data_IF_519326088700
#
_entry.id   IF_519326088700
#
_cell.length_a   1.000
_cell.length_b   1.000
_cell.length_c   1.000
_cell.angle_alpha   90.00
_cell.angle_beta   90.00
_cell.angle_gamma   90.00
#
_symmetry.space_group_name_H-M   'P 1'
#
loop_
_entity.id
_entity.type
_entity.pdbx_description
1 polymer ?
#
# COMPACT_ATOMS: atom_id res chain seq x y z
N UNK A 1 -45.81 8.08 -38.57
CA UNK A 1 -44.68 7.31 -37.74
C UNK A 1 -44.71 8.13 -36.21
N UNK A 2 -46.08 8.00 -35.76
CA UNK A 2 -46.31 6.56 -35.09
C UNK A 2 -45.28 6.24 -33.73
N UNK A 3 -45.41 6.95 -32.59
CA UNK A 3 -44.79 6.48 -31.49
C UNK A 3 -46.66 5.83 -30.67
N UNK A 4 -46.41 4.91 -30.74
CA UNK A 4 -47.00 3.71 -29.87
C UNK A 4 -46.99 4.24 -28.39
N UNK A 5 -47.79 4.50 -27.90
CA UNK A 5 -48.52 4.33 -26.33
C UNK A 5 -48.42 3.51 -25.93
N UNK A 6 -47.66 2.62 -25.13
CA UNK A 6 -48.09 1.52 -24.44
C UNK A 6 -47.65 1.79 -23.24
N UNK A 7 -48.30 2.36 -22.08
CA UNK A 7 -48.61 2.06 -20.88
C UNK A 7 -48.60 0.61 -20.47
N UNK A 8 -47.34 -0.02 -19.65
CA UNK A 8 -47.83 -0.51 -18.59
C UNK A 8 -46.87 -0.26 -17.39
N UNK A 9 -47.72 0.66 -16.70
CA UNK A 9 -47.33 0.69 -15.06
C UNK A 9 -46.95 -0.03 -14.21
N UNK A 10 -46.11 -1.08 -14.01
CA UNK A 10 -45.95 -1.86 -13.18
C UNK A 10 -46.11 -1.15 -11.89
N UNK A 11 -47.33 -1.15 -11.19
CA UNK A 11 -47.51 -0.97 -10.04
C UNK A 11 -46.33 -1.68 -8.58
N UNK A 12 -45.21 -0.85 -8.51
CA UNK A 12 -44.26 -1.19 -7.43
C UNK A 12 -45.22 -0.80 -6.15
N UNK A 13 -44.93 -1.59 -4.73
CA UNK A 13 -45.41 -1.05 -3.91
C UNK A 13 -44.71 -0.08 -3.42
N UNK A 14 -45.53 1.04 -2.52
CA UNK A 14 -44.87 2.28 -2.45
C UNK A 14 -43.63 2.58 -1.34
N UNK A 15 -42.61 2.80 -1.97
CA UNK A 15 -41.19 2.87 -1.24
C UNK A 15 -41.42 4.09 -0.19
N UNK A 16 -41.54 3.89 1.30
CA UNK A 16 -41.38 4.64 2.35
C UNK A 16 -40.56 6.22 1.55
N UNK A 17 -40.76 7.24 1.46
CA UNK A 17 -39.46 8.59 1.28
C UNK A 17 -38.36 8.54 2.31
N UNK A 18 -37.28 8.26 1.86
CA UNK A 18 -36.17 9.01 2.92
C UNK A 18 -36.02 9.98 2.91
N UNK A 19 -37.18 10.51 3.83
CA UNK A 19 -36.64 12.02 4.17
C UNK A 19 -35.22 12.16 5.16
N UNK A 20 -34.87 13.26 4.25
CA UNK A 20 -33.00 13.64 4.80
C UNK A 20 -32.60 13.11 6.21
N UNK A 21 -31.59 11.95 5.43
CA UNK A 21 -30.16 12.71 6.10
C UNK A 21 -28.84 12.54 5.24
N UNK A 22 -28.24 13.17 5.32
CA UNK A 22 -27.18 13.23 4.54
C UNK A 22 -26.10 12.65 5.77
N UNK A 23 -25.15 11.68 5.27
CA UNK A 23 -24.03 10.87 6.08
C UNK A 23 -22.93 11.92 6.27
N UNK A 24 -23.08 12.40 7.87
CA UNK A 24 -22.08 12.95 7.98
C UNK A 24 -20.28 12.11 7.80
N UNK A 25 -20.04 13.20 6.97
CA UNK A 25 -18.25 12.48 7.03
C UNK A 25 -17.12 12.07 8.36
N UNK A 26 -16.78 11.01 8.11
CA UNK A 26 -15.76 10.83 9.45
C UNK A 26 -14.62 11.43 9.66
N UNK A 27 -14.18 12.07 10.94
CA UNK A 27 -13.57 13.38 10.67
C UNK A 27 -12.23 12.63 10.70
N UNK A 28 -11.11 13.56 10.31
CA UNK A 28 -9.62 13.01 9.61
C UNK A 28 -8.64 12.61 10.84
N UNK A 29 -8.09 11.48 11.28
CA UNK A 29 -7.65 11.44 11.76
C UNK A 29 -6.22 12.31 12.37
N UNK A 30 -6.17 13.06 13.27
CA UNK A 30 -5.17 14.32 13.97
C UNK A 30 -3.49 13.69 13.94
N UNK A 31 -3.05 14.17 13.18
CA UNK A 31 -1.65 13.88 13.27
C UNK A 31 -1.01 14.47 14.24
N UNK A 32 0.34 14.16 15.55
CA UNK A 32 0.67 15.11 16.06
C UNK A 32 2.27 14.70 15.75
N UNK A 33 2.33 15.99 15.42
CA UNK A 33 4.29 16.39 14.97
C UNK A 33 5.03 16.89 16.22
N UNK A 34 6.23 15.53 16.18
CA UNK A 34 7.34 15.82 16.73
C UNK A 34 7.24 16.73 17.89
N UNK A 35 8.01 15.91 18.85
CA UNK A 35 8.38 16.86 20.42
C UNK A 35 9.43 15.76 20.60
N UNK A 36 10.34 16.34 20.79
CA UNK A 36 11.41 16.41 21.61
C UNK A 36 12.37 15.46 22.60
N UNK A 37 13.32 14.66 22.07
CA UNK A 37 14.23 14.07 22.95
C UNK A 37 15.38 14.84 23.49
N UNK A 38 15.78 14.83 24.16
CA UNK A 38 16.83 15.42 25.19
C UNK A 38 18.19 13.97 24.78
N UNK A 39 19.20 14.42 24.48
CA UNK A 39 19.87 13.06 25.27
C UNK A 39 20.93 14.04 25.87
N UNK A 40 21.83 13.05 27.46
CA UNK A 40 22.19 13.99 28.35
C UNK A 40 24.06 13.91 27.85
N UNK A 41 24.53 15.06 28.44
CA UNK A 41 25.80 15.42 28.33
C UNK A 41 26.38 14.04 29.00
N UNK A 42 27.57 13.61 28.74
CA UNK A 42 28.80 12.98 30.15
C UNK A 42 30.28 13.70 29.45
N UNK A 43 30.87 14.26 30.28
CA UNK A 43 31.93 15.00 30.68
C UNK A 43 33.48 13.69 30.82
N UNK A 44 34.35 14.15 30.45
CA UNK A 44 35.75 14.17 30.97
C UNK A 44 37.09 14.09 30.03
N UNK A 45 37.66 15.25 30.74
CA UNK A 45 39.43 15.54 30.19
C UNK A 45 39.75 14.46 30.78
N UNK A 46 41.12 14.29 30.13
CA UNK A 46 42.36 13.58 31.30
C UNK A 46 43.56 13.99 30.11
N UNK A 47 44.42 14.75 30.63
CA UNK A 47 45.61 15.61 30.28
C UNK A 47 46.68 14.78 30.92
N UNK A 48 48.09 14.82 30.25
CA UNK A 48 49.37 14.64 30.84
C UNK A 48 49.69 13.16 31.38
N UNK A 49 51.14 12.47 31.39
CA UNK A 49 52.18 12.82 30.52
C UNK A 49 53.29 12.02 29.91
N UNK A 50 54.38 12.00 29.26
CA UNK A 50 55.73 11.82 29.14
C UNK A 50 56.46 10.72 28.58
N UNK A 51 57.40 10.87 28.05
CA UNK A 51 58.77 9.88 27.32
C UNK A 51 59.34 10.21 26.33
N UNK A 52 60.26 10.86 26.43
CA UNK A 52 61.07 11.89 26.05
C UNK A 52 62.25 10.60 25.14
N UNK A 53 62.90 10.97 24.07
CA UNK A 53 64.23 10.78 23.73
C UNK A 53 64.37 11.93 22.44
N UNK A 54 65.57 12.23 23.50
CA UNK A 54 66.71 13.40 22.36
C UNK A 54 67.73 12.54 22.11
N UNK A 55 68.10 12.89 20.28
CA UNK A 55 69.18 12.87 20.27
C UNK A 55 69.65 14.06 19.13
N UNK A 56 70.26 15.27 19.92
CA UNK A 56 71.53 16.01 19.11
C UNK A 56 71.87 15.62 17.67
N UNK A 57 72.52 16.42 17.00
CA UNK A 57 73.22 17.82 16.52
C UNK A 57 73.68 17.89 15.19
N UNK A 58 73.81 19.21 14.92
CA UNK A 58 74.50 20.02 13.95
C UNK A 58 73.92 21.06 13.56
N UNK A 59 73.82 22.18 13.81
CA UNK A 59 73.79 23.31 12.65
C UNK A 59 74.37 23.52 11.59
N UNK A 60 73.98 24.51 10.54
CA UNK A 60 74.50 25.04 9.70
C UNK A 60 74.02 25.85 8.75
N UNK A 61 73.97 27.53 8.35
CA UNK A 61 73.16 28.51 7.63
C UNK A 61 72.65 28.79 6.31
N UNK A 62 71.32 29.36 6.14
CA UNK A 62 71.01 30.03 5.62
C UNK A 62 71.55 30.33 3.94
N UNK A 63 70.71 29.92 3.09
CA UNK A 63 70.63 30.34 1.63
C UNK A 63 69.32 29.75 0.85
N UNK A 64 68.25 30.96 0.65
CA UNK A 64 67.68 31.13 -0.52
C UNK A 64 67.37 30.27 -1.51
N UNK A 65 66.11 29.68 -1.90
CA UNK A 65 65.57 29.57 -2.68
C UNK A 65 65.77 28.70 -3.96
N UNK A 66 65.68 27.91 -3.85
CA UNK A 66 65.15 26.48 -5.19
C UNK A 66 63.80 26.18 -4.63
N UNK A 67 62.95 25.73 -5.61
CA UNK A 67 61.48 25.71 -5.73
C UNK A 67 61.29 23.97 -5.97
N UNK A 68 60.95 23.23 -4.65
CA UNK A 68 60.55 21.92 -4.44
C UNK A 68 59.19 21.93 -5.34
N UNK A 69 59.18 21.69 -6.47
CA UNK A 69 57.34 21.66 -6.96
C UNK A 69 56.79 20.44 -6.08
N UNK A 70 55.65 20.80 -5.25
CA UNK A 70 54.48 19.90 -4.72
C UNK A 70 54.28 18.85 -5.87
N UNK A 71 54.64 17.86 -5.84
CA UNK A 71 54.06 16.60 -7.02
C UNK A 71 52.95 17.08 -6.26
N UNK A 72 52.20 16.83 -7.62
CA UNK A 72 50.27 16.18 -6.75
C UNK A 72 50.06 15.16 -6.35
N UNK A 73 49.69 15.21 -5.00
CA UNK A 73 49.06 13.97 -4.42
C UNK A 73 48.04 12.79 -5.87
N UNK A 74 48.51 12.20 -6.46
CA UNK A 74 47.93 11.74 -6.98
C UNK A 74 47.09 10.72 -6.19
N UNK A 75 45.91 11.28 -6.22
CA UNK A 75 44.52 10.45 -5.78
C UNK A 75 44.39 9.19 -6.37
N UNK A 76 44.77 7.94 -5.81
CA UNK A 76 44.70 6.72 -5.88
C UNK A 76 43.20 6.16 -6.29
N UNK A 77 42.93 5.67 -7.35
CA UNK A 77 41.47 5.65 -7.88
C UNK A 77 40.70 4.52 -7.04
N UNK A 78 39.76 5.17 -6.21
CA UNK A 78 39.06 4.67 -4.87
C UNK A 78 37.61 3.82 -5.99
N UNK A 79 38.19 2.47 -6.68
CA UNK A 79 36.86 1.75 -7.05
C UNK A 79 36.10 1.96 -8.01
N UNK A 80 34.99 1.19 -8.49
CA UNK A 80 34.08 1.71 -9.58
C UNK A 80 32.50 1.11 -9.30
N UNK A 81 32.05 1.89 -8.70
CA UNK A 81 30.67 1.12 -8.34
C UNK A 81 29.62 0.34 -9.36
N UNK A 82 29.49 -0.79 -8.41
CA UNK A 82 28.87 -1.75 -9.39
C UNK A 82 27.11 -1.49 -9.18
N UNK A 83 26.84 -0.82 -9.11
CA UNK A 83 25.60 -0.18 -9.69
C UNK A 83 25.31 0.85 -11.18
N UNK A 84 26.52 1.71 -11.05
CA UNK A 84 26.21 2.72 -11.56
C UNK A 84 27.36 2.81 -12.54
N UNK A 85 28.55 2.06 -12.60
CA UNK A 85 29.66 2.05 -13.31
C UNK A 85 30.54 3.21 -13.08
N UNK A 86 30.55 4.12 -12.12
CA UNK A 86 30.98 5.57 -12.44
C UNK A 86 32.06 5.55 -10.71
N UNK A 87 33.18 6.53 -10.97
CA UNK A 87 34.29 5.88 -10.20
C UNK A 87 33.27 6.12 -8.93
N UNK A 88 34.09 5.96 -7.53
CA UNK A 88 33.38 6.69 -5.92
C UNK A 88 34.30 7.09 -5.39
N UNK A 89 33.82 9.00 -5.77
CA UNK A 89 34.87 9.88 -4.95
C UNK A 89 34.33 10.18 -3.71
N UNK A 90 35.60 9.97 -2.67
CA UNK A 90 35.51 10.29 -1.55
C UNK A 90 35.54 8.86 -0.40
N UNK A 91 35.41 9.00 0.77
CA UNK A 91 35.32 8.03 2.04
C UNK A 91 34.38 6.73 1.90
N UNK A 92 32.92 7.33 1.75
CA UNK A 92 31.49 6.96 1.66
C UNK A 92 31.72 5.99 1.04
N UNK A 93 31.83 4.98 1.01
CA UNK A 93 31.53 3.81 -0.24
C UNK A 93 31.31 2.76 0.60
N UNK A 94 30.24 1.75 0.21
CA UNK A 94 29.89 0.59 0.69
C UNK A 94 30.61 -0.74 0.17
N UNK A 95 31.17 -1.47 0.74
CA UNK A 95 32.28 -2.97 0.80
C UNK A 95 31.12 -3.86 0.73
N UNK A 96 30.72 -4.71 -0.35
CA UNK A 96 29.76 -5.79 0.37
C UNK A 96 29.65 -6.66 -0.91
N UNK A 97 29.26 -7.86 -0.44
CA UNK A 97 29.51 -8.88 -1.54
C UNK A 97 30.96 -8.98 -3.18
N UNK A 98 32.46 -8.37 -2.64
CA UNK A 98 33.08 -8.41 -3.04
C UNK A 98 32.84 -7.18 -4.26
N UNK A 99 32.38 -6.45 -4.12
CA UNK A 99 31.90 -5.03 -4.86
C UNK A 99 32.19 -4.03 -4.11
N UNK A 100 31.94 -2.76 -5.00
CA UNK A 100 31.53 -1.45 -4.31
C UNK A 100 30.33 -0.73 -4.42
N UNK A 101 30.01 -0.51 -3.74
CA UNK A 101 28.51 1.23 -4.21
C UNK A 101 29.27 1.98 -4.14
N UNK A 102 28.35 2.75 -4.23
CA UNK A 102 27.92 4.16 -3.62
C UNK A 102 26.49 3.74 -2.62
N UNK A 103 26.41 4.62 -1.77
CA UNK A 103 25.19 4.69 -1.06
C UNK A 103 23.97 4.38 -1.39
N UNK A 104 23.99 5.33 -2.22
CA UNK A 104 22.46 5.88 -2.94
C UNK A 104 22.65 4.24 -4.15
N UNK A 105 23.03 3.83 -4.18
CA UNK A 105 23.41 2.39 -5.42
C UNK A 105 23.52 1.32 -4.68
N UNK A 106 23.74 1.10 -3.56
CA UNK A 106 23.41 -0.22 -3.13
C UNK A 106 21.73 -0.38 -2.53
N UNK A 107 21.44 -0.81 -3.81
CA UNK A 107 19.56 -0.96 -3.88
C UNK A 107 19.16 -2.81 -3.47
N UNK A 108 18.29 -3.15 -2.78
CA UNK A 108 17.75 -4.53 -2.65
C UNK A 108 17.51 -5.15 -3.96
N UNK A 109 17.98 -6.60 -4.25
CA UNK A 109 17.55 -6.85 -5.79
C UNK A 109 16.19 -7.02 -5.59
N UNK A 110 15.28 -7.33 -4.98
CA UNK A 110 13.77 -7.73 -5.16
C UNK A 110 12.65 -6.61 -4.89
N UNK A 111 13.19 -5.64 -4.45
CA UNK A 111 12.27 -4.24 -3.64
C UNK A 111 12.90 -2.58 -4.76
N UNK A 112 14.22 -3.00 -5.36
CA UNK A 112 15.24 -1.42 -5.71
C UNK A 112 15.14 -0.22 -4.38
N UNK A 113 14.72 -0.63 -3.23
CA UNK A 113 15.07 0.05 -1.89
C UNK A 113 16.53 0.42 -1.84
N UNK A 114 17.18 1.72 -1.68
CA UNK A 114 18.33 1.97 -1.45
C UNK A 114 18.45 1.03 -0.04
N UNK A 115 19.48 0.27 0.34
CA UNK A 115 19.46 0.19 1.84
C UNK A 115 20.81 0.57 2.35
N UNK A 116 21.54 1.17 1.65
CA UNK A 116 22.56 2.29 2.12
C UNK A 116 23.75 1.89 3.33
N UNK A 117 23.32 2.12 4.34
CA UNK A 117 24.25 1.84 5.74
C UNK A 117 23.49 0.45 6.31
N UNK A 118 22.30 -0.14 6.30
CA UNK A 118 21.88 -0.75 7.07
C UNK A 118 22.32 -1.58 6.70
N UNK A 119 21.33 -2.71 7.68
CA UNK A 119 21.79 -3.93 7.16
C UNK A 119 21.24 -4.91 6.40
N UNK A 120 21.56 -5.75 5.67
CA UNK A 120 21.08 -6.20 4.27
C UNK A 120 21.57 -7.95 4.40
N UNK A 121 20.62 -8.72 3.77
CA UNK A 121 21.60 -10.36 3.46
C UNK A 121 21.77 -10.66 2.12
N UNK A 122 22.53 -11.36 1.84
CA UNK A 122 23.03 -11.85 0.57
C UNK A 122 21.81 -12.98 0.00
N UNK A 123 21.06 -13.51 -0.87
CA UNK A 123 20.31 -13.51 -1.41
C UNK A 123 21.12 -14.10 -2.76
N UNK A 124 21.54 -15.33 -3.53
CA UNK A 124 21.95 -15.60 -5.22
C UNK A 124 23.59 -14.39 -5.20
N UNK A 125 23.74 -14.34 -4.15
CA UNK A 125 24.92 -12.75 -4.74
C UNK A 125 24.55 -11.76 -5.02
N UNK A 126 23.23 -11.47 -4.32
CA UNK A 126 22.99 -10.09 -4.94
C UNK A 126 22.75 -9.68 -3.11
N UNK A 127 22.14 -8.42 -2.84
CA UNK A 127 21.61 -7.67 -1.68
C UNK A 127 20.60 -7.43 -1.72
N UNK A 128 20.07 -8.48 -0.39
CA UNK A 128 18.43 -8.09 -0.21
C UNK A 128 18.27 -7.17 0.98
N UNK A 129 17.38 -6.78 1.16
CA UNK A 129 16.85 -5.64 2.45
C UNK A 129 16.78 -6.97 3.52
N UNK A 130 16.73 -6.13 4.56
CA UNK A 130 15.76 -7.47 5.70
C UNK A 130 14.11 -7.32 5.34
N UNK A 131 13.32 -6.42 5.07
CA UNK A 131 11.75 -7.23 4.62
C UNK A 131 11.68 -7.46 3.49
N UNK A 132 12.67 -7.41 2.51
CA UNK A 132 12.70 -8.45 1.21
C UNK A 132 13.17 -9.97 2.21
N UNK A 133 14.12 -9.63 2.47
CA UNK A 133 14.43 -11.49 2.95
C UNK A 133 13.43 -12.19 3.78
N UNK A 134 12.89 -11.21 4.97
CA UNK A 134 12.06 -11.66 5.61
C UNK A 134 10.72 -12.74 4.96
N UNK A 135 10.13 -11.72 3.88
CA UNK A 135 9.04 -11.82 2.99
C UNK A 135 9.22 -13.39 2.67
N UNK A 136 10.47 -14.08 2.16
CA UNK A 136 10.56 -15.16 1.44
C UNK A 136 9.88 -15.85 1.81
N UNK A 137 9.64 -15.95 3.35
CA UNK A 137 9.30 -17.06 4.01
C UNK A 137 7.70 -16.68 4.66
N UNK A 138 7.46 -15.71 4.58
CA UNK A 138 6.03 -14.86 4.82
C UNK A 138 5.25 -15.98 4.21
N UNK A 139 3.86 -16.63 4.70
CA UNK A 139 2.87 -16.52 4.07
C UNK A 139 2.01 -16.11 3.07
N UNK A 140 1.15 -16.40 2.04
CA UNK A 140 0.50 -15.59 1.15
C UNK A 140 -0.58 -15.57 1.59
N UNK A 141 -1.59 -13.97 1.98
CA UNK A 141 -2.61 -13.86 1.66
C UNK A 141 -3.67 -14.62 0.98
N UNK A 142 -4.62 -15.87 0.99
CA UNK A 142 -5.28 -16.68 0.00
C UNK A 142 -6.21 -15.45 -0.76
N UNK A 143 -6.88 -14.43 0.19
CA UNK A 143 -7.56 -13.27 -0.75
C UNK A 143 -6.95 -12.26 -1.41
N UNK A 144 -5.88 -11.39 -1.02
CA UNK A 144 -5.02 -10.06 -1.66
C UNK A 144 -3.64 -10.44 -2.34
N UNK A 145 -3.12 -12.03 -2.08
CA UNK A 145 -1.82 -12.37 -2.71
C UNK A 145 -0.49 -11.84 -2.03
N UNK A 146 -0.83 -10.89 -0.84
CA UNK A 146 0.50 -10.24 -0.28
C UNK A 146 0.76 -10.92 1.02
N UNK A 147 2.16 -10.92 0.95
CA UNK A 147 3.10 -11.63 2.74
C UNK A 147 2.44 -11.15 3.71
N UNK A 148 2.17 -11.83 4.48
CA UNK A 148 1.35 -11.77 6.34
C UNK A 148 2.86 -11.57 7.07
N UNK A 149 2.75 -10.77 7.64
CA UNK A 149 4.14 -10.14 8.59
C UNK A 149 4.19 -10.55 9.63
N UNK A 150 2.55 -10.48 10.27
CA UNK A 150 2.83 -10.04 11.97
C UNK A 150 1.30 -11.08 12.18
N UNK A 151 -0.01 -10.61 12.20
CA UNK A 151 -0.96 -11.68 12.62
C UNK A 151 -1.41 -12.12 11.22
N UNK A 152 -1.91 -13.66 11.27
CA UNK A 152 -2.37 -14.07 10.43
C UNK A 152 -3.33 -15.35 11.22
N UNK A 153 -4.24 -15.58 10.12
CA UNK A 153 -5.20 -16.26 10.24
C UNK A 153 -4.87 -17.79 9.42
N UNK A 154 -5.14 -19.33 9.87
CA UNK A 154 -4.62 -20.75 9.28
C UNK A 154 -5.83 -21.05 9.69
N UNK A 155 -7.03 -21.01 8.18
CA UNK A 155 -8.08 -21.23 8.15
C UNK A 155 -8.56 -22.25 6.51
N UNK A 156 -8.96 -23.12 6.53
CA UNK A 156 -9.49 -23.42 5.17
C UNK A 156 -8.16 -23.98 4.65
N UNK A 157 -7.23 -24.72 5.14
CA UNK A 157 -5.76 -25.20 4.43
C UNK A 157 -4.54 -23.42 3.91
N UNK A 158 -5.36 -22.61 4.45
CA UNK A 158 -4.45 -20.92 3.78
C UNK A 158 -4.14 -20.59 4.25
N UNK A 159 -3.43 -19.77 4.47
CA UNK A 159 -3.45 -18.38 5.67
C UNK A 159 -3.37 -16.98 5.17
N UNK A 160 -4.08 -16.49 5.95
CA UNK A 160 -4.84 -14.82 5.45
C UNK A 160 -4.65 -13.85 6.56
N UNK A 161 -4.45 -12.71 6.08
CA UNK A 161 -4.75 -11.64 6.87
C UNK A 161 -5.68 -11.39 7.76
N UNK A 162 -5.81 -11.46 9.02
CA UNK A 162 -7.14 -11.04 10.02
C UNK A 162 -7.90 -10.31 9.43
N UNK A 163 -7.71 -9.24 8.63
CA UNK A 163 -8.76 -8.47 7.73
C UNK A 163 -8.87 -9.09 6.62
N UNK A 164 -8.41 -9.84 6.00
CA UNK A 164 -8.60 -10.68 4.65
C UNK A 164 -9.73 -11.61 5.21
N UNK A 165 -9.71 -12.51 6.22
CA UNK A 165 -10.23 -13.49 6.55
C UNK A 165 -11.94 -13.03 7.32
N UNK A 166 -12.93 -12.91 6.09
CA UNK A 166 -14.10 -12.03 6.28
C UNK A 166 -14.77 -13.16 5.76
N UNK A 167 -15.91 -12.92 5.96
CA UNK A 167 -17.33 -13.84 5.03
C UNK A 167 -17.22 -12.89 3.63
N UNK A 168 -17.52 -14.18 2.73
CA UNK A 168 -17.48 -14.32 1.60
C UNK A 168 -18.67 -13.36 0.80
N UNK A 169 -19.81 -13.22 1.89
CA UNK A 169 -21.13 -12.71 1.12
C UNK A 169 -20.77 -11.00 1.62
N UNK A 170 -20.95 -11.05 2.89
CA UNK A 170 -21.25 -9.78 3.91
C UNK A 170 -20.03 -8.96 4.23
N UNK A 171 -18.74 -9.43 4.33
CA UNK A 171 -17.70 -9.15 3.85
C UNK A 171 -17.01 -8.57 5.84
N UNK A 172 -18.03 -8.96 6.64
CA UNK A 172 -18.08 -8.80 8.02
C UNK A 172 -16.99 -10.06 8.87
N UNK A 173 -15.84 -9.16 9.51
CA UNK A 173 -15.35 -10.67 10.46
C UNK A 173 -16.13 -11.33 11.44
N UNK A 174 -15.53 -12.10 12.28
CA UNK A 174 -15.61 -13.58 12.94
C UNK A 174 -15.30 -13.25 14.00
N UNK A 175 -16.03 -12.44 14.92
CA UNK A 175 -15.63 -11.84 16.21
C UNK A 175 -15.73 -13.08 17.17
N UNK A 176 -16.61 -13.71 17.04
CA UNK A 176 -16.61 -15.12 17.62
C UNK A 176 -15.53 -16.57 17.34
N UNK A 177 -15.16 -15.97 16.40
CA UNK A 177 -14.17 -16.95 15.50
C UNK A 177 -14.78 -17.90 14.70
N UNK A 178 -16.06 -18.27 14.79
CA UNK A 178 -17.22 -19.18 14.19
C UNK A 178 -17.47 -18.90 12.58
N UNK A 179 -17.06 -19.91 11.46
CA UNK A 179 -17.47 -19.32 10.38
C UNK A 179 -17.75 -21.10 10.08
N UNK A 180 -18.27 -20.82 8.54
CA UNK A 180 -18.59 -21.93 8.02
C UNK A 180 -17.77 -21.90 6.58
N UNK A 181 -17.45 -22.94 6.09
CA UNK A 181 -16.95 -23.67 5.01
C UNK A 181 -17.65 -24.08 3.97
N UNK A 182 -17.32 -23.06 2.58
CA UNK A 182 -18.69 -23.90 1.28
C UNK A 182 -17.27 -23.05 -0.44
N UNK A 183 -16.90 -24.36 -0.45
CA UNK A 183 -16.06 -24.07 -1.83
C UNK A 183 -14.85 -23.64 -1.74
N UNK A 184 -13.99 -23.59 -0.10
CA UNK A 184 -12.99 -23.31 0.28
C UNK A 184 -13.20 -21.55 0.16
N UNK A 185 -14.39 -21.06 0.12
CA UNK A 185 -14.39 -19.69 1.49
C UNK A 185 -15.29 -19.85 2.38
N UNK A 186 -14.68 -18.85 3.49
CA UNK A 186 -15.80 -18.62 4.93
C UNK A 186 -16.71 -18.14 4.65
N UNK A 187 -18.14 -18.39 5.65
CA UNK A 187 -19.32 -17.76 5.91
C UNK A 187 -19.52 -17.47 7.26
N UNK A 188 -20.32 -16.89 7.31
CA UNK A 188 -21.17 -16.50 8.59
C UNK A 188 -22.14 -17.54 8.99
N UNK A 189 -22.56 -17.69 10.43
CA UNK A 189 -23.81 -18.44 9.95
C UNK A 189 -25.13 -17.81 9.68
N UNK A 190 -25.36 -16.30 9.02
CA UNK A 190 -26.31 -16.28 8.53
C UNK A 190 -26.58 -16.27 6.73
N UNK A 191 -25.07 -16.74 6.29
CA UNK A 191 -24.92 -16.14 5.18
C UNK A 191 -24.31 -17.57 4.42
N UNK A 192 -24.57 -18.91 5.24
CA UNK A 192 -23.75 -20.32 4.90
C UNK A 192 -24.52 -20.59 3.81
N UNK A 193 -26.33 -20.90 4.24
CA UNK A 193 -26.98 -21.41 3.80
C UNK A 193 -27.93 -20.22 3.03
N UNK A 194 -27.74 -18.96 2.67
CA UNK A 194 -28.12 -17.92 1.40
C UNK A 194 -27.96 -18.70 0.19
N UNK A 195 -29.42 -19.19 -0.95
CA UNK A 195 -29.01 -19.34 -1.87
C UNK A 195 -28.44 -18.03 -2.58
N UNK A 196 -27.76 -18.49 -3.41
CA UNK A 196 -27.01 -17.20 -4.91
C UNK A 196 -28.52 -16.14 -4.93
N UNK A 197 -28.28 -15.04 -3.98
CA UNK A 197 -29.54 -14.61 -4.34
C UNK A 197 -29.30 -13.52 -5.49
N UNK A 198 -30.44 -12.42 -5.83
CA UNK A 198 -30.12 -12.01 -7.13
C UNK A 198 -28.98 -11.03 -7.16
N UNK A 199 -28.23 -11.25 -8.12
CA UNK A 199 -27.68 -10.15 -8.37
C UNK A 199 -27.92 -8.57 -9.13
N UNK A 200 -27.38 -7.66 -7.98
CA UNK A 200 -27.99 -6.20 -8.64
C UNK A 200 -27.33 -5.88 -9.90
N UNK A 201 -27.73 -5.47 -10.79
CA UNK A 201 -27.66 -5.10 -12.13
C UNK A 201 -26.63 -3.79 -12.20
N UNK A 202 -26.92 -2.79 -11.31
CA UNK A 202 -26.27 -1.60 -10.70
C UNK A 202 -24.65 -1.90 -9.99
N UNK A 203 -24.44 -3.08 -9.70
CA UNK A 203 -23.24 -3.00 -9.12
C UNK A 203 -22.38 -4.29 -9.06
N UNK A 204 -23.57 -5.43 -9.59
CA UNK A 204 -23.07 -6.27 -9.83
C UNK A 204 -23.04 -7.87 -8.09
N UNK A 205 -22.92 -7.10 -7.18
CA UNK A 205 -23.55 -7.58 -6.19
C UNK A 205 -24.57 -8.30 -5.86
N UNK A 206 -24.81 -9.06 -4.71
CA UNK A 206 -25.70 -9.85 -4.38
C UNK A 206 -26.71 -9.02 -3.59
N UNK A 207 -27.76 -9.02 -3.62
CA UNK A 207 -29.01 -7.75 -2.87
C UNK A 207 -29.17 -9.00 -2.02
N UNK A 208 -29.06 -7.95 -0.25
CA UNK A 208 -29.37 -8.80 0.82
C UNK A 208 -30.32 -7.87 0.75
N UNK A 209 -31.95 -8.53 1.48
CA UNK A 209 -32.73 -7.77 1.88
C UNK A 209 -33.71 -7.18 0.85
N UNK A 210 -34.19 -5.97 1.03
CA UNK A 210 -35.11 -5.75 0.05
C UNK A 210 -34.96 -5.63 -1.47
N UNK A 211 -35.39 -6.13 -2.52
CA UNK A 211 -34.70 -5.32 -3.81
C UNK A 211 -35.95 -4.97 -5.01
N UNK A 212 -35.42 -4.37 -5.77
CA UNK A 212 -35.75 -3.56 -6.39
C UNK A 212 -36.21 -5.16 -7.63
N UNK A 213 -37.33 -5.28 -8.27
CA UNK A 213 -37.10 -5.64 -9.71
C UNK A 213 -37.83 -5.20 -10.82
N UNK A 214 -36.78 -4.68 -11.73
CA UNK A 214 -37.49 -3.46 -12.73
C UNK A 214 -36.18 -4.08 -13.74
N UNK A 215 -36.71 -3.74 -15.25
CA UNK A 215 -35.98 -3.84 -16.50
C UNK A 215 -35.31 -5.42 -16.78
N UNK A 216 -36.32 -6.01 -16.34
CA UNK A 216 -36.28 -7.80 -16.33
C UNK A 216 -34.95 -7.91 -15.30
N UNK A 217 -34.47 -7.41 -14.46
CA UNK A 217 -33.25 -7.19 -13.55
C UNK A 217 -33.18 -6.67 -12.36
N UNK A 218 -32.71 -7.28 -10.95
CA UNK A 218 -32.68 -7.00 -9.69
C UNK A 218 -31.81 -6.02 -9.33
N UNK A 219 -31.86 -4.88 -8.63
CA UNK A 219 -31.84 -3.92 -7.99
C UNK A 219 -31.73 -3.66 -6.47
N UNK A 220 -30.70 -3.34 -5.74
CA UNK A 220 -30.20 -2.44 -4.66
C UNK A 220 -31.17 -1.32 -5.25
N UNK A 221 -31.98 -0.66 -3.68
CA UNK A 221 -32.65 0.33 -3.28
C UNK A 221 -31.46 1.75 -4.02
N UNK A 222 -30.25 1.38 -3.58
CA UNK A 222 -28.83 2.64 -3.69
C UNK A 222 -28.69 2.23 -5.31
N UNK A 223 -28.68 1.40 -5.53
CA UNK A 223 -28.36 1.28 -7.17
C UNK A 223 -29.73 1.38 -8.08
N UNK A 224 -30.80 1.34 -7.80
CA UNK A 224 -31.86 2.00 -9.27
C UNK A 224 -32.49 3.10 -9.13
N UNK A 225 -31.06 4.11 -9.52
CA UNK A 225 -30.92 5.58 -10.02
C UNK A 225 -30.77 6.12 -11.17
N UNK A 226 -30.90 7.35 -11.54
CA UNK A 226 -30.49 7.58 -12.97
C UNK A 226 -29.18 7.56 -13.60
N UNK A 227 -29.29 7.15 -14.29
CA UNK A 227 -27.46 6.91 -14.54
C UNK A 227 -26.56 7.88 -15.16
N UNK A 228 -27.24 9.24 -15.17
CA UNK A 228 -26.57 10.52 -15.92
C UNK A 228 -26.08 11.36 -14.42
N UNK A 229 -27.44 11.23 -13.50
CA UNK A 229 -27.72 12.37 -12.56
C UNK A 229 -27.18 11.32 -11.04
N UNK A 230 -27.43 9.85 -11.14
CA UNK A 230 -27.78 9.14 -9.83
C UNK A 230 -29.00 9.80 -8.95
N UNK A 231 -29.64 10.65 -9.28
CA UNK A 231 -30.59 10.82 -8.49
C UNK A 231 -31.75 9.74 -8.49
N UNK A 232 -32.30 9.55 -7.28
CA UNK A 232 -33.66 8.45 -7.17
C UNK A 232 -35.07 9.28 -8.19
N UNK A 233 -35.81 8.26 -8.52
CA UNK A 233 -36.91 8.87 -9.27
C UNK A 233 -38.08 9.44 -8.56
N UNK A 234 -38.40 10.67 -8.59
CA UNK A 234 -39.79 11.28 -7.89
C UNK A 234 -40.64 10.21 -8.19
N UNK A 235 -41.52 10.31 -7.70
CA UNK A 235 -42.50 9.36 -7.71
C UNK A 235 -42.55 7.95 -7.73
N UNK A 236 -41.62 7.47 -8.07
CA UNK A 236 -41.06 6.17 -9.00
C UNK A 236 -41.43 6.05 -10.22
N UNK A 237 -41.45 7.43 -10.59
CA UNK A 237 -41.21 7.51 -12.22
C UNK A 237 -39.91 7.13 -13.19
N UNK A 238 -39.89 6.42 -13.86
CA UNK A 238 -38.42 6.56 -14.44
C UNK A 238 -38.59 6.09 -16.18
N UNK A 239 -37.27 6.04 -16.79
CA UNK A 239 -37.47 5.60 -18.12
C UNK A 239 -36.78 5.22 -18.61
N UNK A 240 -36.90 4.17 -19.29
CA UNK A 240 -35.99 2.40 -20.18
C UNK A 240 -35.05 3.34 -20.96
N UNK A 241 -33.52 3.35 -21.22
CA UNK A 241 -32.75 3.39 -22.30
C UNK A 241 -31.80 1.90 -22.33
N UNK A 242 -31.76 1.59 -23.09
CA UNK A 242 -30.93 0.30 -23.04
C UNK A 242 -30.40 -0.58 -21.93
N UNK A 243 -31.69 -1.12 -21.38
CA UNK A 243 -31.97 -1.33 -20.08
C UNK A 243 -31.35 -0.79 -18.57
N UNK A 244 -31.09 0.59 -19.05
CA UNK A 244 -30.91 1.12 -17.82
C UNK A 244 -32.28 2.08 -17.26
N UNK A 245 -32.20 2.25 -16.07
CA UNK A 245 -32.91 3.65 -15.66
C UNK A 245 -32.36 5.19 -15.88
N UNK A 246 -33.55 6.45 -16.70
CA UNK A 246 -33.13 7.78 -16.51
C UNK A 246 -34.24 8.31 -16.30
N UNK A 247 -34.28 9.50 -15.34
CA UNK A 247 -34.84 10.78 -15.44
C UNK A 247 -35.47 10.92 -16.69
N UNK A 248 -36.72 11.78 -16.69
CA UNK A 248 -37.39 12.47 -17.69
C UNK A 248 -36.41 13.33 -18.50
N UNK A 249 -35.56 14.08 -17.58
CA UNK A 249 -35.11 15.12 -18.09
C UNK A 249 -33.56 14.68 -18.81
N UNK A 250 -32.88 13.26 -18.16
CA UNK A 250 -32.01 12.72 -18.97
C UNK A 250 -32.37 12.07 -20.54
N UNK A 251 -33.32 11.28 -19.80
CA UNK A 251 -33.80 10.62 -21.08
C UNK A 251 -33.92 10.91 -22.35
N UNK A 252 -34.54 12.65 -22.40
CA UNK A 252 -34.66 13.60 -23.54
C UNK A 252 -33.93 13.88 -24.24
N UNK A 253 -32.15 13.35 -23.85
CA UNK A 253 -31.34 13.97 -24.00
C UNK A 253 -30.69 12.78 -25.35
N UNK A 254 -31.68 11.31 -25.09
CA UNK A 254 -31.34 10.51 -26.39
C UNK A 254 -31.81 10.52 -27.55
#
# INVERSE_FOLDING_TARGET
MDAMLSGLGVQVPSIPNPTGNRPNNPPRPNNPSMANRTAPKASADLDLIMGSLDSNATGFDNSSALNQAKLPEVKIPKGICAGCRKWIAGTGRIHALGREYHPEHFQCSTCSTVIGMNNFYESEGQPQCEQCHETVFSPKCAKCGGAIKNQLVNALNQSWHVECFVCAICYSSFPTGSFFEKSGKPFCANCVNLPMGPQCRGCGNIIMGQVINALNSSWHLDCFNCQTCHNYFPNNAFYEYNGLPYCEEHYHQF
#
